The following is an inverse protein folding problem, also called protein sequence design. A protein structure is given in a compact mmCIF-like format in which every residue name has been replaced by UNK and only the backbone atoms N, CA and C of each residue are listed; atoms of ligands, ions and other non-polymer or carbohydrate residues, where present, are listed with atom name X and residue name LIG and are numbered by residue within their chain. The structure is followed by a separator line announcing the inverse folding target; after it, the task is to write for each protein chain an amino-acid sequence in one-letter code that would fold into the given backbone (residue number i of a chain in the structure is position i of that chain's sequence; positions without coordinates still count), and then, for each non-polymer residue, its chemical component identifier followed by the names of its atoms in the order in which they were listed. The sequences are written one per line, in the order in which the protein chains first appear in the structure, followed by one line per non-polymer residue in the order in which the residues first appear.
data_IF_150511065458
#
_entry.id   IF_150511065458
#
_cell.length_a   1.000
_cell.length_b   1.000
_cell.length_c   1.000
_cell.angle_alpha   90.00
_cell.angle_beta   90.00
_cell.angle_gamma   90.00
#
_symmetry.space_group_name_H-M   'P 1'
#
loop_
_entity.id
_entity.type
_entity.pdbx_description
1 polymer ?
#
# COMPACT_ATOMS: atom_id res chain seq x y z
N UNK A 1 -9.81 -27.07 11.39
CA UNK A 1 -8.05 -27.31 11.91
C UNK A 1 -7.54 -27.03 9.81
N UNK A 2 -7.35 -26.32 9.41
CA UNK A 2 -6.81 -25.72 8.50
C UNK A 2 -5.91 -24.41 8.26
N UNK A 3 -5.24 -24.17 9.82
CA UNK A 3 -4.10 -22.53 9.66
C UNK A 3 -2.85 -23.02 9.12
N UNK A 4 -2.60 -24.19 8.95
CA UNK A 4 -1.01 -24.89 9.05
C UNK A 4 -0.07 -24.50 7.16
N UNK A 5 -0.78 -24.60 6.34
CA UNK A 5 -0.30 -25.08 5.15
C UNK A 5 0.00 -23.24 4.07
N UNK A 6 -0.55 -22.40 4.66
CA UNK A 6 -0.54 -21.19 4.24
C UNK A 6 0.92 -20.31 4.71
N UNK A 7 1.30 -20.48 6.11
CA UNK A 7 1.98 -19.95 6.65
C UNK A 7 3.75 -20.39 6.43
N UNK A 8 3.95 -22.06 5.52
CA UNK A 8 5.10 -22.57 5.74
C UNK A 8 5.41 -22.18 3.35
N UNK A 9 4.34 -21.92 3.16
CA UNK A 9 4.38 -21.22 2.03
C UNK A 9 5.25 -20.02 1.52
N UNK A 10 4.45 -19.22 2.43
CA UNK A 10 5.14 -17.61 2.51
C UNK A 10 6.32 -17.66 3.26
N UNK A 11 6.94 -18.39 3.86
CA UNK A 11 8.04 -18.86 4.88
C UNK A 11 9.33 -19.19 3.53
N UNK A 12 8.90 -20.44 2.91
CA UNK A 12 9.37 -21.02 1.82
C UNK A 12 10.18 -19.86 0.44
N UNK A 13 8.91 -18.63 0.16
CA UNK A 13 9.09 -17.67 -0.91
C UNK A 13 9.99 -17.04 -0.30
N UNK A 14 10.21 -16.38 0.79
CA UNK A 14 10.95 -14.99 1.34
C UNK A 14 12.23 -15.87 1.60
N UNK A 15 12.51 -17.06 2.06
CA UNK A 15 13.60 -18.45 2.02
C UNK A 15 14.25 -18.01 0.65
N UNK A 16 13.58 -18.35 -0.45
CA UNK A 16 14.19 -18.63 -1.95
C UNK A 16 14.68 -17.27 -2.64
N UNK A 17 13.57 -15.80 -1.94
CA UNK A 17 14.51 -14.66 -2.47
C UNK A 17 15.89 -14.20 -2.20
N UNK A 18 15.58 -14.76 -0.08
CA UNK A 18 16.79 -14.10 0.53
C UNK A 18 18.13 -14.95 -0.21
N UNK A 19 18.14 -16.50 -0.66
CA UNK A 19 19.17 -17.07 -1.56
C UNK A 19 19.22 -16.83 -2.64
N UNK A 20 18.00 -16.05 -3.64
CA UNK A 20 18.45 -15.53 -4.87
C UNK A 20 19.50 -14.39 -4.50
N UNK A 21 18.73 -13.50 -3.77
CA UNK A 21 20.26 -12.42 -3.18
C UNK A 21 21.46 -12.42 -2.87
N UNK A 22 21.45 -13.94 -1.90
CA UNK A 22 22.83 -14.16 -1.36
C UNK A 22 23.89 -14.48 -2.57
N UNK A 23 23.17 -15.45 -3.57
CA UNK A 23 23.55 -15.85 -4.54
C UNK A 23 24.10 -14.97 -6.16
N UNK A 24 23.02 -13.88 -5.54
CA UNK A 24 23.86 -12.44 -6.36
C UNK A 24 24.71 -11.60 -6.19
N UNK A 25 25.53 -11.97 -4.93
CA UNK A 25 26.64 -11.26 -4.24
C UNK A 25 27.77 -12.13 -4.31
N UNK A 26 27.82 -13.08 -5.10
CA UNK A 26 28.80 -13.86 -5.92
C UNK A 26 29.16 -13.65 -7.44
N UNK A 27 28.44 -13.00 -7.93
CA UNK A 27 28.83 -12.19 -9.20
C UNK A 27 29.73 -11.05 -9.21
N UNK A 28 31.13 -11.44 -9.23
CA UNK A 28 31.43 -10.45 -9.04
C UNK A 28 31.66 -9.84 -10.31
N UNK A 29 30.83 -8.65 -11.00
CA UNK A 29 30.92 -7.87 -11.93
C UNK A 29 32.70 -6.86 -12.18
N UNK A 30 33.42 -7.42 -12.57
CA UNK A 30 34.46 -7.26 -13.19
C UNK A 30 34.12 -5.79 -13.26
N UNK A 31 34.75 -4.36 -12.43
CA UNK A 31 34.26 -3.15 -12.94
C UNK A 31 35.43 -2.40 -13.42
N UNK A 32 34.58 -2.24 -14.70
CA UNK A 32 35.84 -1.31 -15.88
C UNK A 32 35.80 0.37 -15.00
N UNK A 33 36.54 0.54 -14.45
CA UNK A 33 36.55 1.79 -13.75
C UNK A 33 36.89 2.95 -15.13
N UNK A 34 35.80 3.31 -15.65
CA UNK A 34 35.79 4.42 -16.45
C UNK A 34 34.61 4.77 -16.76
N UNK A 35 33.32 5.50 -15.93
CA UNK A 35 31.63 5.50 -16.37
C UNK A 35 30.61 4.79 -15.76
N UNK A 36 30.65 3.99 -14.82
CA UNK A 36 30.03 2.97 -14.70
C UNK A 36 29.08 3.93 -13.42
N UNK A 37 29.75 5.07 -13.07
CA UNK A 37 28.48 5.78 -11.63
C UNK A 37 27.54 6.21 -12.20
N UNK A 38 26.86 6.21 -13.31
CA UNK A 38 26.29 6.65 -13.93
C UNK A 38 24.82 6.09 -13.99
N UNK A 39 25.09 4.88 -13.81
CA UNK A 39 23.77 3.46 -14.12
C UNK A 39 24.14 2.61 -12.74
N UNK A 40 22.83 2.56 -11.86
CA UNK A 40 22.98 1.07 -11.21
C UNK A 40 21.85 0.77 -11.07
N UNK A 41 21.69 -0.91 -10.97
CA UNK A 41 19.90 -1.45 -10.61
C UNK A 41 20.14 -1.71 -8.67
N UNK A 42 18.81 -1.46 -8.39
CA UNK A 42 18.48 -1.77 -7.37
C UNK A 42 17.52 -2.67 -6.89
N UNK A 43 17.46 -3.14 -6.01
CA UNK A 43 16.75 -4.37 -5.77
C UNK A 43 16.26 -4.10 -3.96
N UNK A 44 15.11 -3.87 -3.57
CA UNK A 44 14.34 -3.71 -2.40
C UNK A 44 13.34 -4.52 -1.65
N UNK A 45 13.65 -4.54 -0.32
CA UNK A 45 12.36 -4.99 0.21
C UNK A 45 12.10 -4.22 1.39
N UNK A 46 10.91 -3.89 1.67
CA UNK A 46 10.07 -3.38 2.64
C UNK A 46 9.08 -3.61 3.32
N UNK A 47 8.46 -2.90 4.35
CA UNK A 47 7.56 -3.06 5.20
C UNK A 47 6.23 -1.65 4.61
N UNK A 48 5.36 -1.56 5.35
CA UNK A 48 4.63 -0.50 4.65
C UNK A 48 3.35 -0.44 5.14
N UNK A 49 3.04 0.95 5.83
CA UNK A 49 1.89 0.88 6.91
C UNK A 49 1.13 2.17 6.03
N UNK A 50 0.11 1.04 5.37
CA UNK A 50 -0.94 2.68 4.49
C UNK A 50 -2.09 2.21 4.79
N UNK A 51 -2.58 3.87 5.27
CA UNK A 51 -3.60 4.20 5.80
C UNK A 51 -4.59 4.69 4.90
N UNK A 52 -5.17 3.84 4.62
CA UNK A 52 -7.12 4.51 3.90
C UNK A 52 -7.51 5.78 4.30
N UNK A 53 -7.43 7.23 3.98
CA UNK A 53 -8.13 8.44 3.69
C UNK A 53 -9.66 7.95 3.67
N UNK A 54 -10.16 8.08 4.43
CA UNK A 54 -11.97 7.64 4.14
C UNK A 54 -12.09 9.21 4.11
N UNK A 55 -12.97 9.28 2.22
CA UNK A 55 -13.09 10.86 2.09
C UNK A 55 -14.45 11.01 2.97
N UNK A 56 -15.44 9.71 2.18
CA UNK A 56 -16.72 9.91 2.50
C UNK A 56 -17.24 8.14 2.16
N UNK A 57 -18.15 8.09 2.84
CA UNK A 57 -19.29 7.01 3.22
C UNK A 57 -20.68 7.35 3.15
N UNK A 58 -20.89 6.80 1.91
CA UNK A 58 -22.01 7.33 1.34
C UNK A 58 -23.28 5.75 1.60
N UNK A 59 -24.13 5.64 2.49
CA UNK A 59 -25.14 5.02 2.31
C UNK A 59 -26.66 5.40 1.42
N UNK A 60 -26.50 4.45 0.70
CA UNK A 60 -27.88 4.49 -0.19
C UNK A 60 -29.48 4.58 0.42
N UNK A 61 -29.73 4.54 1.43
CA UNK A 61 -30.86 4.09 2.08
C UNK A 61 -31.10 5.44 2.60
N UNK A 62 -32.41 5.82 2.47
CA UNK A 62 -33.66 6.93 2.79
C UNK A 62 -32.86 6.86 4.24
N UNK A 63 -32.56 7.49 5.30
CA UNK A 63 -32.61 7.56 6.69
C UNK A 63 -31.31 6.93 7.49
N UNK A 64 -30.55 6.43 6.43
CA UNK A 64 -29.21 5.88 7.42
C UNK A 64 -28.00 6.99 7.23
N UNK A 65 -27.42 7.07 8.14
CA UNK A 65 -25.65 8.02 8.52
C UNK A 65 -24.98 7.20 9.18
N UNK A 66 -23.66 7.17 8.79
CA UNK A 66 -22.24 6.64 9.02
C UNK A 66 -21.81 8.16 10.29
N UNK A 67 -21.63 7.33 11.42
CA UNK A 67 -20.43 8.07 12.81
C UNK A 67 -19.84 7.40 12.96
N UNK A 68 -18.46 7.54 13.51
CA UNK A 68 -17.57 6.97 14.37
C UNK A 68 -16.63 6.23 13.35
N UNK A 69 -15.99 6.53 12.24
CA UNK A 69 -15.43 6.07 11.46
C UNK A 69 -13.62 6.41 12.00
N UNK A 70 -13.54 4.66 11.88
CA UNK A 70 -12.18 4.74 12.10
C UNK A 70 -11.13 3.13 11.75
N UNK A 71 -10.25 4.30 11.01
CA UNK A 71 -9.17 3.18 10.19
C UNK A 71 -8.22 2.77 10.53
N UNK A 72 -7.60 1.27 11.05
CA UNK A 72 -6.76 0.64 11.38
C UNK A 72 -5.56 0.72 9.92
N UNK A 73 -4.35 1.16 10.27
CA UNK A 73 -3.60 0.05 9.15
C UNK A 73 -3.23 -0.76 9.40
N UNK A 74 -2.87 -2.11 8.87
CA UNK A 74 -2.03 -2.83 9.16
C UNK A 74 -0.98 -2.90 8.55
N UNK A 75 0.11 -3.76 8.55
CA UNK A 75 1.83 -3.90 8.31
C UNK A 75 1.35 -4.18 6.68
N UNK A 76 1.69 -3.60 5.78
CA UNK A 76 1.80 -4.12 4.62
C UNK A 76 3.09 -4.26 4.38
N UNK A 77 3.95 -5.15 2.91
CA UNK A 77 4.80 -5.63 2.33
C UNK A 77 5.32 -5.01 0.96
N UNK A 78 6.11 -4.21 0.75
CA UNK A 78 6.71 -3.84 -0.83
C UNK A 78 7.88 -5.18 -1.25
N UNK A 79 7.80 -5.10 -2.95
CA UNK A 79 9.24 -5.42 -3.40
C UNK A 79 9.27 -4.69 -4.14
N UNK A 80 10.94 -4.17 -4.45
CA UNK A 80 11.06 -3.24 -5.73
C UNK A 80 12.25 -3.30 -6.49
N UNK A 81 12.37 -3.37 -7.86
CA UNK A 81 13.21 -3.06 -8.72
C UNK A 81 13.43 -1.72 -9.45
N UNK A 82 14.58 -0.92 -8.93
CA UNK A 82 15.24 0.68 -9.32
C UNK A 82 15.86 0.21 -10.57
N UNK A 83 16.04 1.24 -11.35
CA UNK A 83 17.01 1.70 -12.70
C UNK A 83 17.75 3.15 -11.70
N UNK A 84 18.98 3.41 -10.97
CA UNK A 84 19.58 4.74 -10.87
C UNK A 84 20.07 5.13 -11.85
N UNK A 85 19.95 6.49 -12.39
CA UNK A 85 20.42 6.77 -13.45
C UNK A 85 20.82 8.29 -12.76
N UNK A 86 22.22 8.18 -12.38
CA UNK A 86 23.09 9.43 -11.51
C UNK A 86 23.87 10.30 -12.90
N UNK A 87 23.32 11.65 -12.55
CA UNK A 87 24.29 12.85 -12.61
C UNK A 87 24.97 13.68 -12.02
N UNK A 88 26.21 13.52 -11.27
CA UNK A 88 26.77 14.11 -9.94
C UNK A 88 26.08 13.81 -8.85
N UNK A 89 25.54 15.00 -8.53
CA UNK A 89 24.84 14.84 -6.98
C UNK A 89 23.14 14.61 -7.12
N UNK A 90 22.74 14.45 -8.47
CA UNK A 90 20.82 14.44 -8.92
C UNK A 90 21.20 13.18 -9.50
N UNK A 91 20.09 12.29 -8.96
CA UNK A 91 19.36 11.27 -9.69
C UNK A 91 18.44 10.85 -10.43
N UNK A 92 17.95 10.23 -11.46
CA UNK A 92 16.96 10.17 -11.70
C UNK A 92 16.49 8.68 -11.35
N UNK A 93 15.35 7.93 -10.82
CA UNK A 93 14.94 6.31 -10.60
C UNK A 93 13.71 6.19 -10.70
N UNK A 94 13.70 5.60 -12.09
CA UNK A 94 12.37 4.53 -12.18
C UNK A 94 12.29 3.67 -11.72
N UNK A 95 11.39 2.60 -11.21
CA UNK A 95 11.39 1.53 -10.14
C UNK A 95 10.16 1.05 -10.95
N UNK A 96 10.10 -0.50 -10.74
CA UNK A 96 8.88 -1.22 -10.67
C UNK A 96 8.52 -1.95 -9.44
N UNK A 97 7.41 -1.92 -9.40
CA UNK A 97 7.21 -2.49 -7.57
C UNK A 97 6.32 -3.16 -7.15
N UNK A 98 6.06 -4.26 -6.26
CA UNK A 98 4.91 -5.04 -6.08
C UNK A 98 4.64 -4.39 -4.42
N UNK A 99 3.30 -4.40 -4.34
CA UNK A 99 2.80 -3.87 -2.95
C UNK A 99 2.01 -4.75 -2.37
N UNK A 100 2.14 -5.47 -1.40
CA UNK A 100 0.32 -6.09 -0.15
C UNK A 100 0.16 -5.30 1.04
N UNK A 101 -1.04 -4.85 1.19
CA UNK A 101 -1.54 -4.10 1.88
C UNK A 101 -2.83 -4.37 2.93
N UNK A 102 -3.11 -4.07 4.14
CA UNK A 102 -4.01 -4.82 4.88
C UNK A 102 -4.34 -3.42 5.93
N UNK A 103 -5.97 -3.28 5.60
CA UNK A 103 -6.14 -1.83 6.55
C UNK A 103 -7.73 -2.65 7.08
N UNK A 104 -7.85 -2.25 7.93
CA UNK A 104 -9.43 -2.33 9.21
C UNK A 104 -9.77 -1.05 8.92
N UNK A 105 -11.25 -0.89 8.71
CA UNK A 105 -12.16 -0.09 8.32
C UNK A 105 -13.69 -0.30 9.82
N UNK A 106 -13.53 0.43 10.49
CA UNK A 106 -14.95 0.39 11.51
C UNK A 106 -15.36 1.75 11.41
N UNK A 107 -16.56 1.34 11.53
CA UNK A 107 -17.83 2.36 11.52
C UNK A 107 -19.16 2.00 12.22
N UNK A 108 -19.78 3.06 12.64
CA UNK A 108 -21.03 2.92 12.96
C UNK A 108 -22.45 3.06 12.06
N UNK A 109 -23.20 2.25 11.99
CA UNK A 109 -24.71 2.48 10.73
C UNK A 109 -25.56 3.32 12.04
N UNK A 110 -26.17 4.27 12.01
CA UNK A 110 -27.11 5.06 11.84
C UNK A 110 -28.32 4.61 11.03
N UNK A 111 -29.36 3.98 11.89
CA UNK A 111 -30.76 4.25 11.00
C UNK A 111 -32.02 5.05 11.61
N UNK A 112 -32.40 5.99 11.20
CA UNK A 112 -33.23 6.81 11.30
C UNK A 112 -34.76 6.07 11.08
N UNK A 113 -35.45 5.84 11.58
CA UNK A 113 -36.47 5.78 11.00
C UNK A 113 -37.92 7.10 11.05
N UNK A 114 -38.42 7.19 10.26
CA UNK A 114 -38.93 8.56 10.71
C UNK A 114 -40.21 7.98 11.58
N UNK A 115 -40.13 8.35 12.96
CA UNK A 115 -41.04 8.40 13.77
C UNK A 115 -40.66 7.59 14.73
N UNK A 116 -39.45 7.32 14.82
CA UNK A 116 -39.36 6.37 16.16
C UNK A 116 -38.13 6.70 16.51
N UNK A 117 -37.97 7.07 18.09
CA UNK A 117 -36.66 7.34 18.75
C UNK A 117 -36.98 5.17 19.43
N UNK A 118 -35.79 5.20 19.22
CA UNK A 118 -34.01 5.57 19.59
C UNK A 118 -33.56 4.98 18.14
N UNK A 119 -32.15 5.94 18.04
CA UNK A 119 -31.21 5.95 16.62
C UNK A 119 -30.79 4.66 17.20
N UNK A 120 -30.45 3.55 16.13
CA UNK A 120 -30.21 2.01 16.62
C UNK A 120 -28.51 2.10 16.31
N UNK A 121 -27.77 1.90 17.30
CA UNK A 121 -26.30 1.83 16.78
C UNK A 121 -25.43 0.75 16.16
N UNK A 122 -25.30 0.04 14.66
CA UNK A 122 -24.90 -1.34 14.49
C UNK A 122 -23.02 -0.60 14.06
N UNK A 123 -22.43 -1.25 15.38
CA UNK A 123 -20.92 -1.34 14.67
C UNK A 123 -20.69 -2.45 13.63
N UNK A 124 -19.78 -1.61 13.03
CA UNK A 124 -19.65 -2.52 11.44
C UNK A 124 -18.14 -2.71 11.20
N UNK A 125 -17.48 -3.32 11.05
CA UNK A 125 -15.89 -3.83 11.18
C UNK A 125 -15.66 -4.63 9.80
N UNK A 126 -14.62 -4.08 8.64
CA UNK A 126 -14.44 -4.64 7.52
C UNK A 126 -12.94 -4.63 7.10
N UNK A 127 -12.43 -5.74 6.47
CA UNK A 127 -10.60 -5.49 6.74
C UNK A 127 -10.64 -5.75 4.66
N UNK A 128 -10.03 -4.67 4.43
CA UNK A 128 -9.65 -4.14 3.05
C UNK A 128 -8.04 -4.52 2.95
N UNK A 129 -8.17 -5.67 1.98
CA UNK A 129 -6.69 -6.07 1.47
C UNK A 129 -6.44 -5.92 0.02
N UNK A 130 -5.60 -5.27 -0.39
CA UNK A 130 -5.26 -4.38 -1.47
C UNK A 130 -3.69 -5.36 -2.04
N UNK A 131 -3.45 -5.87 -3.16
CA UNK A 131 -2.29 -6.01 -4.39
C UNK A 131 -2.73 -5.10 -5.24
N UNK A 132 -1.26 -4.57 -5.14
CA UNK A 132 -1.16 -3.47 -6.07
C UNK A 132 0.55 -3.68 -6.82
N UNK A 133 0.78 -3.46 -8.32
CA UNK A 133 1.35 -2.56 -8.83
C UNK A 133 1.90 -1.33 -9.02
N UNK A 134 3.28 -1.06 -8.83
CA UNK A 134 3.42 0.16 -8.27
C UNK A 134 4.96 0.79 -9.66
N UNK A 135 4.77 1.54 -9.82
CA UNK A 135 5.83 2.31 -11.14
C UNK A 135 5.89 3.82 -10.37
N UNK A 136 7.07 3.92 -9.30
CA UNK A 136 7.32 4.94 -9.14
C UNK A 136 8.85 5.38 -10.55
N UNK A 137 8.31 6.89 -10.10
CA UNK A 137 9.54 7.98 -11.21
C UNK A 137 10.09 8.76 -9.86
N UNK A 138 11.15 8.70 -9.16
CA UNK A 138 11.71 9.71 -8.44
C UNK A 138 13.09 10.02 -9.03
N UNK A 139 13.21 11.72 -8.90
CA UNK A 139 14.24 12.53 -8.17
C UNK A 139 14.92 12.47 -7.33
N UNK A 140 16.00 12.58 -7.13
CA UNK A 140 16.87 12.31 -5.97
C UNK A 140 17.97 13.68 -5.67
N UNK A 141 19.00 13.51 -4.78
CA UNK A 141 19.89 14.36 -4.71
C UNK A 141 20.38 14.12 -3.60
N UNK A 142 21.93 13.75 -3.80
CA UNK A 142 23.00 13.02 -2.60
C UNK A 142 23.56 14.82 -1.80
N UNK A 143 23.11 14.68 -0.24
CA UNK A 143 23.20 15.71 0.58
C UNK A 143 24.51 14.99 1.18
N UNK A 144 24.33 13.82 1.65
CA UNK A 144 26.34 13.24 1.96
C UNK A 144 26.63 12.27 0.90
N UNK A 145 27.99 12.74 -0.02
CA UNK A 145 28.48 12.00 -0.58
C UNK A 145 29.93 11.44 -0.17
N UNK A 146 30.11 10.49 1.07
CA UNK A 146 31.47 10.38 1.40
C UNK A 146 31.41 8.97 1.82
N UNK A 147 32.39 7.89 0.72
CA UNK A 147 32.38 6.56 0.67
C UNK A 147 33.24 6.41 2.12
N UNK A 148 32.32 5.10 2.68
CA UNK A 148 31.04 4.34 1.69
C UNK A 148 29.72 4.39 1.92
N UNK A 149 29.78 5.88 2.53
CA UNK A 149 28.26 6.33 3.40
C UNK A 149 27.75 7.26 2.18
N UNK A 150 26.54 7.54 2.06
CA UNK A 150 25.84 8.18 1.26
C UNK A 150 24.24 8.68 1.87
N UNK A 151 23.75 9.94 2.27
CA UNK A 151 22.76 10.24 2.02
C UNK A 151 22.11 10.92 1.31
N UNK A 152 20.82 10.38 1.04
CA UNK A 152 20.19 11.15 -0.49
C UNK A 152 18.80 11.18 0.13
N UNK A 153 17.97 12.66 -0.73
CA UNK A 153 16.86 12.34 0.00
C UNK A 153 16.20 12.65 -1.40
N UNK A 154 14.85 12.00 -1.99
CA UNK A 154 14.08 11.41 -3.12
C UNK A 154 12.66 12.13 -2.99
N UNK A 155 11.76 12.81 -3.99
CA UNK A 155 10.89 13.25 -4.50
C UNK A 155 10.09 12.61 -5.50
N UNK A 156 8.80 12.31 -5.66
CA UNK A 156 8.68 11.90 -6.99
C UNK A 156 6.97 11.86 -7.30
N UNK A 157 6.47 11.11 -8.34
CA UNK A 157 5.25 10.36 -8.35
C UNK A 157 5.19 8.85 -8.31
N UNK A 158 4.01 8.45 -7.93
CA UNK A 158 3.64 7.41 -7.88
C UNK A 158 2.89 6.68 -8.73
N UNK A 159 2.73 5.66 -9.92
CA UNK A 159 1.51 5.10 -10.02
C UNK A 159 1.52 4.04 -9.90
N UNK A 160 0.02 3.75 -9.40
CA UNK A 160 -0.30 2.46 -8.51
C UNK A 160 -1.31 2.25 -9.57
N UNK A 161 -1.76 0.57 -9.65
CA UNK A 161 -2.91 -0.22 -10.03
C UNK A 161 -3.07 -1.35 -9.29
N UNK A 162 -4.02 -1.68 -9.00
CA UNK A 162 -4.85 -2.52 -8.20
C UNK A 162 -5.35 -3.59 -8.50
N UNK A 163 -4.26 -4.59 -8.96
CA UNK A 163 -4.91 -5.54 -9.55
C UNK A 163 -5.75 -6.78 -9.02
N UNK A 164 -5.92 -6.69 -7.78
CA UNK A 164 -6.41 -7.57 -6.70
C UNK A 164 -6.69 -6.39 -5.16
N UNK A 165 -8.40 -6.56 -4.84
CA UNK A 165 -8.91 -5.78 -3.79
C UNK A 165 -10.02 -6.52 -3.40
N UNK A 166 -9.95 -6.90 -1.97
CA UNK A 166 -11.26 -7.76 -1.19
C UNK A 166 -11.16 -6.97 -0.59
N UNK A 167 -12.82 -6.88 0.22
CA UNK A 167 -13.23 -5.95 0.82
C UNK A 167 -13.81 -7.25 1.46
N UNK A 168 -13.68 -7.51 3.04
CA UNK A 168 -14.33 -8.75 3.77
C UNK A 168 -14.63 -8.21 4.85
N UNK A 169 -16.29 -8.25 5.06
CA UNK A 169 -16.81 -8.01 6.47
C UNK A 169 -16.12 -8.87 7.52
N UNK A 170 -15.95 -8.13 9.14
CA UNK A 170 -15.29 -9.30 10.30
C UNK A 170 -16.59 -9.58 10.87
N UNK A 171 -17.75 -8.83 10.68
CA UNK A 171 -19.19 -9.24 11.58
C UNK A 171 -19.53 -11.02 10.71
N UNK A 172 -20.00 -11.51 11.12
CA UNK A 172 -20.69 -12.61 10.27
C UNK A 172 -21.92 -12.33 10.10
N UNK A 173 -22.80 -11.62 10.42
CA UNK A 173 -23.60 -11.15 10.38
C UNK A 173 -23.80 -10.37 9.29
N UNK A 174 -22.85 -9.71 8.76
CA UNK A 174 -23.04 -8.54 7.38
C UNK A 174 -22.46 -9.16 6.35
N UNK A 175 -23.32 -8.75 5.67
CA UNK A 175 -23.02 -9.08 3.99
C UNK A 175 -22.94 -8.09 2.80
N UNK A 176 -22.34 -8.21 1.81
CA UNK A 176 -22.29 -7.61 0.75
C UNK A 176 -21.95 -7.68 -0.60
N UNK A 177 -22.16 -6.89 -1.33
CA UNK A 177 -21.40 -7.60 -3.07
C UNK A 177 -20.56 -6.47 -3.18
N UNK A 178 -19.08 -6.90 -3.05
CA UNK A 178 -17.92 -5.86 -3.86
C UNK A 178 -17.62 -6.42 -5.57
N UNK A 179 -17.70 -5.09 -5.94
CA UNK A 179 -16.90 -5.53 -7.15
C UNK A 179 -15.56 -5.22 -7.72
N UNK A 180 -15.39 -4.34 -6.65
CA UNK A 180 -13.84 -3.75 -6.90
C UNK A 180 -13.79 -2.39 -6.85
N UNK A 181 -12.64 -1.34 -7.21
CA UNK A 181 -12.28 -0.25 -7.03
C UNK A 181 -13.62 0.18 -8.82
N UNK A 182 -13.80 1.30 -9.05
CA UNK A 182 -14.45 1.90 -10.41
C UNK A 182 -13.06 2.44 -11.23
N UNK A 183 -12.24 2.90 -10.29
CA UNK A 183 -10.40 2.95 -10.95
C UNK A 183 -9.64 2.51 -10.37
N UNK A 184 -9.17 1.71 -10.83
CA UNK A 184 -7.78 0.74 -10.31
C UNK A 184 -6.59 1.07 -9.98
N UNK A 185 -6.55 2.18 -11.09
CA UNK A 185 -5.54 3.21 -11.33
C UNK A 185 -4.85 4.09 -10.56
N UNK A 186 -4.25 4.54 -9.58
CA UNK A 186 -4.65 5.99 -8.70
C UNK A 186 -2.88 6.17 -8.20
N UNK A 187 -2.61 7.64 -8.53
CA UNK A 187 -1.09 8.10 -7.98
C UNK A 187 -1.08 8.99 -6.41
N UNK A 188 -0.11 9.21 -6.45
CA UNK A 188 0.93 9.63 -5.44
C UNK A 188 2.36 10.19 -5.87
N UNK A 189 2.29 11.27 -5.08
CA UNK A 189 2.98 12.03 -4.77
C UNK A 189 4.34 11.29 -3.52
N UNK A 190 5.14 10.86 -3.76
CA UNK A 190 6.12 10.21 -2.28
C UNK A 190 7.31 11.28 -2.44
N UNK A 191 7.95 10.80 -1.31
CA UNK A 191 9.29 11.34 -0.74
C UNK A 191 9.62 10.63 0.12
N UNK A 192 11.42 10.49 -0.17
CA UNK A 192 11.71 9.15 0.96
C UNK A 192 13.28 10.00 1.36
N UNK A 193 13.87 9.94 2.42
CA UNK A 193 15.02 9.71 2.70
C UNK A 193 15.92 8.51 2.66
N UNK A 194 16.99 8.14 1.72
CA UNK A 194 17.80 7.15 1.67
C UNK A 194 19.27 7.32 2.11
N UNK A 195 19.56 6.38 3.04
CA UNK A 195 20.78 5.97 3.73
C UNK A 195 21.47 4.51 2.85
N UNK A 196 22.47 4.94 1.90
CA UNK A 196 23.48 4.06 1.55
C UNK A 196 24.52 3.91 2.04
N UNK A 197 25.39 2.83 2.39
CA UNK A 197 26.82 2.28 3.05
C UNK A 197 26.87 1.05 2.01
N UNK A 198 27.87 0.91 1.68
CA UNK A 198 28.59 0.63 -0.01
C UNK A 198 27.01 0.34 -1.02
N UNK A 199 26.79 -0.97 -1.11
CA UNK A 199 25.29 -1.43 -1.50
C UNK A 199 24.61 -2.03 -1.12
N UNK A 200 24.48 -1.73 0.36
CA UNK A 200 23.42 -1.60 1.11
C UNK A 200 22.56 0.06 1.31
N UNK A 201 21.27 -0.24 1.15
CA UNK A 201 20.50 0.96 0.70
C UNK A 201 19.14 1.05 2.22
N UNK A 202 18.75 1.60 2.82
CA UNK A 202 18.10 2.09 3.71
C UNK A 202 17.31 2.98 3.54
N UNK A 203 16.27 2.98 2.95
CA UNK A 203 15.32 3.98 3.30
C UNK A 203 14.25 3.84 3.70
N UNK A 204 13.26 5.27 4.40
CA UNK A 204 11.79 5.68 4.83
C UNK A 204 11.57 6.64 3.75
N UNK A 205 10.15 6.30 3.70
CA UNK A 205 9.36 7.14 2.65
C UNK A 205 7.64 7.24 3.36
N UNK A 206 7.58 8.65 2.62
CA UNK A 206 5.99 8.92 2.97
C UNK A 206 5.63 8.89 1.21
N UNK A 207 4.07 8.59 1.27
CA UNK A 207 3.26 8.53 0.27
C UNK A 207 2.27 9.50 0.47
N UNK A 208 1.65 10.21 -0.32
CA UNK A 208 0.65 11.20 -0.38
C UNK A 208 -1.07 10.66 -1.49
N UNK A 209 -1.66 10.00 -1.51
CA UNK A 209 -2.28 9.51 -2.39
C UNK A 209 -3.60 11.19 -3.08
N UNK A 210 -2.89 11.03 -4.97
CA UNK A 210 -3.75 12.00 -4.85
C UNK A 210 -5.23 12.14 -5.58
N UNK A 211 -5.67 11.08 -5.65
CA UNK A 211 -6.56 10.62 -6.28
C UNK A 211 -7.74 10.05 -5.17
N UNK A 212 -8.90 10.39 -5.29
CA UNK A 212 -9.95 9.26 -4.60
C UNK A 212 -10.20 8.02 -5.37
N UNK A 213 -10.22 6.55 -4.65
CA UNK A 213 -10.83 5.63 -5.08
C UNK A 213 -12.29 5.00 -4.93
N UNK A 214 -12.66 4.56 -5.69
CA UNK A 214 -14.28 4.67 -5.46
C UNK A 214 -14.43 3.17 -5.34
N UNK A 215 -15.33 2.75 -4.30
CA UNK A 215 -15.37 1.65 -4.00
C UNK A 215 -17.16 1.18 -3.69
N UNK A 216 -17.88 0.70 -4.64
CA UNK A 216 -19.32 0.80 -4.49
C UNK A 216 -19.54 -1.08 -3.56
N UNK A 217 -20.30 -0.89 -2.43
CA UNK A 217 -20.79 -2.53 -1.90
C UNK A 217 -22.48 -2.06 -2.20
N UNK A 218 -22.47 -3.20 -3.37
CA UNK A 218 -23.66 -3.56 -3.27
C UNK A 218 -24.74 -4.45 -2.29
N UNK A 219 -25.86 -4.35 -2.34
CA UNK A 219 -26.54 -5.02 -1.59
C UNK A 219 -26.17 -5.30 0.10
N UNK A 220 -25.92 -4.01 0.64
CA UNK A 220 -25.39 -4.19 2.26
C UNK A 220 -26.66 -4.76 3.07
N UNK A 221 -25.83 -5.72 3.74
CA UNK A 221 -26.78 -5.72 4.52
C UNK A 221 -26.15 -6.17 6.04
N UNK A 222 -26.82 -6.30 6.81
CA UNK A 222 -26.88 -6.47 8.29
C UNK A 222 -27.48 -7.17 9.12
N UNK A 223 -27.37 -7.88 9.73
CA UNK A 223 -28.11 -9.01 10.70
C UNK A 223 -29.54 -9.30 10.06
N UNK A 224 -30.20 -9.56 11.14
CA UNK A 224 -31.52 -9.61 10.53
C UNK A 224 -32.03 -8.23 10.80
N UNK A 225 -31.59 -7.27 9.87
CA UNK A 225 -32.23 -5.79 9.96
C UNK A 225 -33.75 -6.18 9.50
N UNK A 226 -34.49 -5.82 9.08
CA UNK A 226 -35.45 -5.27 7.94
C UNK A 226 -35.25 -3.91 7.22
N UNK A 227 -34.43 -3.52 7.50
CA UNK A 227 -33.98 -3.01 6.27
C UNK A 227 -33.67 -3.34 4.99
N UNK A 228 -34.65 -2.79 4.02
CA UNK A 228 -33.71 -3.54 2.75
C UNK A 228 -32.57 -3.41 2.15
N UNK A 229 -31.64 -3.96 1.38
CA UNK A 229 -30.82 -4.04 0.81
C UNK A 229 -30.45 -2.61 0.40
N UNK A 230 -29.38 -1.92 0.77
CA UNK A 230 -28.91 -0.81 -0.05
C UNK A 230 -27.77 -0.70 -0.46
N UNK A 231 -27.36 -0.17 -1.77
CA UNK A 231 -25.85 0.29 -1.95
C UNK A 231 -24.96 1.15 -1.14
N UNK A 232 -23.91 1.07 -1.10
CA UNK A 232 -23.13 1.71 -0.10
C UNK A 232 -21.66 2.46 -0.94
N UNK A 233 -21.70 3.59 -0.72
CA UNK A 233 -20.35 3.60 -1.59
C UNK A 233 -18.99 4.49 -0.54
N UNK A 234 -18.10 3.80 -0.48
CA UNK A 234 -16.79 3.92 0.00
C UNK A 234 -16.14 5.24 -1.04
N UNK A 235 -15.33 6.01 -0.72
CA UNK A 235 -14.49 6.92 -1.24
C UNK A 235 -13.11 6.88 -0.12
N UNK A 236 -12.61 6.62 -0.66
CA UNK A 236 -10.95 6.93 0.39
C UNK A 236 -9.56 7.07 -0.83
N UNK A 237 -8.80 8.00 0.18
CA UNK A 237 -7.62 8.39 -0.50
C UNK A 237 -6.56 7.42 0.42
N UNK A 238 -5.42 6.89 -0.49
CA UNK A 238 -4.57 5.89 0.39
C UNK A 238 -2.90 7.10 0.50
N UNK A 239 -2.85 6.99 1.68
CA UNK A 239 -1.40 7.91 2.10
C UNK A 239 -0.63 6.56 2.88
N UNK A 240 0.79 7.07 3.15
CA UNK A 240 1.36 6.05 4.16
C UNK A 240 2.58 6.09 4.30
N UNK A 241 3.31 5.26 5.50
CA UNK A 241 4.79 4.92 5.79
C UNK A 241 5.11 3.88 4.77
N UNK A 242 6.31 4.00 4.86
CA UNK A 242 7.29 2.93 3.99
C UNK A 242 8.73 2.76 4.50
N UNK A 243 9.19 1.71 4.78
CA UNK A 243 10.33 1.89 5.21
C UNK A 243 11.21 0.74 4.70
N UNK A 244 12.16 0.65 3.72
CA UNK A 244 13.22 -0.29 2.71
C UNK A 244 14.39 -0.70 3.37
N UNK A 245 14.94 -1.81 2.95
CA UNK A 245 16.20 -2.25 2.72
C UNK A 245 16.71 -3.04 1.26
N UNK A 246 17.85 -2.76 0.84
CA UNK A 246 17.84 -3.32 -0.55
C UNK A 246 19.08 -3.25 -0.88
N UNK A 247 19.78 -3.36 -1.81
CA UNK A 247 21.00 -3.45 -2.43
C UNK A 247 21.17 -2.99 -4.21
N UNK A 248 21.91 -2.18 -4.23
CA UNK A 248 22.48 -1.65 -5.43
C UNK A 248 23.58 -1.66 -6.39
N UNK A 249 23.31 -2.63 -7.00
CA UNK A 249 24.56 -2.78 -7.87
C UNK A 249 25.27 -1.94 -9.08
#
# INVERSE_FOLDING_TARGET
MNGGRGARRTLRTIGTLLWAMLCMTGARAQTTEVGSDRLRLGVKVGVCALQPDLTAIHPGGAGTTVSDVAVHSGVGHTAEVSLRIGIRRVFLQPAVGWSRSESRIGFNLLSASPGAVPVAHFPQSMTLRELRLEAPLVIGCHLVQQSPFQLSLMGGVKMKYNYRVRLTPDTPETSFNFRGDDLPRHWSVCAALEVRIDRLTFDVGYEYGMNSLHADLGAYTYGASTLPPAPMRISRRTSGLSMSVGVMF
#
